data_IF_693094680255
#
_entry.id   IF_693094680255
#
_cell.length_a   1.000
_cell.length_b   1.000
_cell.length_c   1.000
_cell.angle_alpha   90.00
_cell.angle_beta   90.00
_cell.angle_gamma   90.00
#
_symmetry.space_group_name_H-M   'P 1'
#
loop_
_entity.id
_entity.type
_entity.pdbx_description
1 polymer ?
#
# COMPACT_ATOMS: atom_id res chain seq x y z
N UNK A 1 -18.45 16.99 10.49
CA UNK A 1 -18.46 17.83 8.85
C UNK A 1 -17.35 17.30 8.08
N UNK A 2 -17.09 16.40 7.15
CA UNK A 2 -16.38 15.38 6.35
C UNK A 2 -15.31 16.67 5.54
N UNK A 3 -14.17 16.54 6.12
CA UNK A 3 -13.18 17.66 5.23
C UNK A 3 -13.35 17.06 3.81
N UNK A 4 -12.96 18.30 2.86
CA UNK A 4 -12.86 17.88 1.16
C UNK A 4 -11.63 17.47 1.25
N UNK A 5 -11.47 16.07 0.67
CA UNK A 5 -10.30 15.37 0.51
C UNK A 5 -9.58 16.17 -0.78
N UNK A 6 -8.42 16.40 -0.73
CA UNK A 6 -7.62 16.63 -2.40
C UNK A 6 -7.42 15.87 -2.74
N UNK A 7 -8.30 14.31 -2.86
CA UNK A 7 -8.45 13.74 -3.86
C UNK A 7 -9.89 12.58 -3.44
N UNK A 8 -10.84 11.74 -4.76
CA UNK A 8 -11.44 11.25 -4.33
C UNK A 8 -10.95 9.98 -5.23
N UNK A 9 -11.87 8.75 -4.12
CA UNK A 9 -11.95 7.12 -4.71
C UNK A 9 -12.85 6.86 -5.10
N UNK A 10 -13.03 6.28 -6.22
CA UNK A 10 -13.80 5.85 -6.86
C UNK A 10 -13.41 4.02 -6.88
N UNK A 11 -14.33 3.70 -6.42
CA UNK A 11 -14.05 1.89 -6.08
C UNK A 11 -15.04 1.13 -6.35
N UNK A 12 -15.10 -0.09 -7.29
CA UNK A 12 -15.76 -1.34 -7.20
C UNK A 12 -16.48 -1.73 -6.21
N UNK A 13 -15.67 -1.87 -5.41
CA UNK A 13 -16.11 -2.90 -4.11
C UNK A 13 -15.71 -2.05 -2.53
N UNK A 14 -16.31 -2.48 -2.02
CA UNK A 14 -16.40 -2.33 -0.46
C UNK A 14 -15.12 -3.38 0.36
N UNK A 15 -14.47 -2.88 1.39
CA UNK A 15 -13.46 -3.80 1.71
C UNK A 15 -14.22 -4.14 2.69
N UNK A 16 -14.33 -5.97 2.75
CA UNK A 16 -14.54 -6.71 4.55
C UNK A 16 -13.78 -7.41 4.74
N UNK A 17 -13.05 -6.85 5.95
CA UNK A 17 -12.36 -7.36 6.40
C UNK A 17 -12.46 -9.22 6.88
N UNK A 18 -13.52 -9.54 6.23
CA UNK A 18 -14.12 -11.15 5.70
C UNK A 18 -13.17 -12.08 4.99
N UNK A 19 -12.53 -11.32 3.47
CA UNK A 19 -11.91 -11.09 2.87
C UNK A 19 -10.53 -11.96 3.10
N UNK A 20 -10.23 -13.11 2.80
CA UNK A 20 -8.90 -13.85 3.15
C UNK A 20 -8.50 -14.14 1.34
N UNK A 21 -7.39 -13.58 0.86
CA UNK A 21 -6.79 -13.90 0.18
C UNK A 21 -7.35 -12.86 -1.07
N UNK A 22 -7.76 -11.88 -1.14
CA UNK A 22 -8.17 -10.97 -1.98
C UNK A 22 -7.38 -10.25 -3.10
N UNK A 23 -7.76 -9.48 -3.58
CA UNK A 23 -7.45 -8.48 -4.39
C UNK A 23 -8.47 -7.68 -4.72
N UNK A 24 -8.34 -6.29 -4.39
CA UNK A 24 -9.00 -5.21 -4.22
C UNK A 24 -8.66 -4.07 -5.43
N UNK A 25 -9.77 -2.98 -5.73
CA UNK A 25 -9.33 -2.68 -6.69
C UNK A 25 -9.54 -1.13 -6.48
N UNK A 26 -9.15 -0.16 -6.82
CA UNK A 26 -9.94 1.31 -6.63
C UNK A 26 -8.82 2.60 -7.43
N UNK A 27 -9.28 3.31 -8.12
CA UNK A 27 -8.75 4.80 -8.79
C UNK A 27 -8.95 5.77 -7.82
N UNK A 28 -7.96 6.44 -7.92
CA UNK A 28 -7.98 7.98 -7.36
C UNK A 28 -8.24 9.37 -8.41
N UNK A 29 -8.84 9.95 -8.32
CA UNK A 29 -9.04 10.92 -8.74
C UNK A 29 -8.25 12.56 -8.31
N UNK A 30 -7.18 13.44 -8.59
CA UNK A 30 -7.15 13.99 -7.61
C UNK A 30 -7.56 15.65 -7.78
N UNK A 31 -8.37 16.04 -7.38
CA UNK A 31 -8.84 16.88 -6.75
C UNK A 31 -8.38 18.47 -7.25
N UNK A 32 -6.70 18.77 -6.60
CA UNK A 32 -5.81 19.42 -6.48
C UNK A 32 -4.41 18.73 -7.49
N UNK A 33 -3.52 19.63 -8.06
CA UNK A 33 -2.47 18.77 -8.86
C UNK A 33 -1.73 19.03 -8.07
N UNK A 34 -1.43 18.24 -6.90
CA UNK A 34 -0.16 19.06 -5.75
C UNK A 34 0.57 17.40 -5.37
N UNK A 35 1.74 18.07 -4.43
CA UNK A 35 2.07 16.75 -3.73
C UNK A 35 1.34 16.59 -2.63
N UNK A 36 1.79 15.20 -1.74
CA UNK A 36 1.32 14.96 -0.92
C UNK A 36 1.48 15.58 0.52
N UNK A 37 2.43 16.47 0.38
CA UNK A 37 2.73 17.32 1.53
C UNK A 37 1.89 18.42 1.75
N UNK A 38 0.71 18.49 0.84
CA UNK A 38 0.27 19.88 0.66
C UNK A 38 -1.03 19.10 0.81
N UNK A 39 -1.67 18.28 1.05
CA UNK A 39 -2.83 17.15 0.97
C UNK A 39 -3.26 17.61 2.31
N UNK A 40 -4.51 17.95 2.68
CA UNK A 40 -5.44 17.62 3.97
C UNK A 40 -5.29 16.05 4.80
N UNK A 41 -4.50 15.62 4.61
CA UNK A 41 -4.13 14.46 5.58
C UNK A 41 -4.74 13.91 6.86
N UNK A 42 -5.19 13.20 7.18
CA UNK A 42 -5.40 12.10 7.96
C UNK A 42 -4.54 12.66 9.31
N UNK A 43 -4.81 12.39 10.67
CA UNK A 43 -3.83 12.41 11.89
C UNK A 43 -2.62 11.60 11.56
N UNK A 44 -2.99 10.35 10.88
CA UNK A 44 -2.92 9.06 10.93
C UNK A 44 -1.46 9.09 9.69
N UNK A 45 -1.84 9.76 8.67
CA UNK A 45 -1.11 9.72 7.73
C UNK A 45 -0.01 11.09 7.92
N UNK A 46 -0.30 11.90 8.94
CA UNK A 46 0.54 12.74 8.71
C UNK A 46 1.69 12.72 10.11
N UNK A 47 1.58 11.59 10.58
CA UNK A 47 2.58 10.90 11.61
C UNK A 47 3.62 10.05 11.01
N UNK A 48 2.90 9.42 9.97
CA UNK A 48 3.58 8.74 8.79
C UNK A 48 4.63 9.60 8.21
N UNK A 49 3.87 10.76 7.65
CA UNK A 49 4.95 11.59 6.94
C UNK A 49 6.42 11.96 7.44
N UNK A 50 5.73 12.46 9.19
CA UNK A 50 6.58 13.21 9.91
C UNK A 50 7.60 12.48 10.67
N UNK A 51 7.30 10.59 11.04
CA UNK A 51 8.61 10.06 11.33
C UNK A 51 10.00 10.00 10.99
N UNK A 52 10.08 10.76 10.06
CA UNK A 52 11.03 10.31 8.94
C UNK A 52 12.31 11.87 8.78
N UNK A 53 12.60 11.56 10.03
CA UNK A 53 14.07 12.52 9.92
C UNK A 53 15.45 11.25 9.95
N UNK A 54 14.57 10.54 8.87
CA UNK A 54 16.10 9.48 8.68
C UNK A 54 15.65 9.13 6.99
N UNK A 55 16.25 9.53 5.92
CA UNK A 55 17.03 9.08 5.05
C UNK A 55 15.61 8.07 4.00
N UNK A 56 14.98 8.78 3.24
CA UNK A 56 14.52 7.74 2.05
C UNK A 56 13.03 8.39 1.65
N UNK A 57 12.44 7.90 0.37
CA UNK A 57 11.33 8.59 -0.73
C UNK A 57 10.34 7.83 -0.48
N UNK A 58 9.87 6.72 0.29
CA UNK A 58 8.64 5.82 0.12
C UNK A 58 7.96 6.68 1.26
N UNK A 59 7.77 7.40 2.18
CA UNK A 59 6.86 8.07 3.18
C UNK A 59 5.64 8.77 2.53
N UNK A 60 5.90 9.54 1.75
CA UNK A 60 4.51 9.80 0.49
C UNK A 60 3.91 8.87 0.22
N UNK A 61 4.16 7.58 -0.28
CA UNK A 61 3.46 6.92 -0.60
C UNK A 61 2.62 5.49 0.63
N UNK A 62 3.61 5.58 2.12
CA UNK A 62 2.78 5.39 2.79
C UNK A 62 2.05 6.17 3.53
N UNK A 63 2.43 7.76 3.60
CA UNK A 63 1.21 8.43 4.03
C UNK A 63 -0.07 8.34 3.41
N UNK A 64 -0.23 8.33 2.24
CA UNK A 64 -1.16 8.56 1.29
C UNK A 64 -1.65 6.84 1.13
N UNK A 65 -1.08 5.74 1.20
CA UNK A 65 -1.32 4.67 1.75
C UNK A 65 -2.74 4.17 2.77
N UNK A 66 -1.47 5.06 4.30
CA UNK A 66 -2.94 5.24 5.36
C UNK A 66 -3.92 5.93 5.06
N UNK A 67 -4.15 6.93 4.11
CA UNK A 67 -5.20 7.94 4.10
C UNK A 67 -6.45 7.15 3.44
N UNK A 68 -5.81 6.32 2.26
CA UNK A 68 -6.58 5.69 1.35
C UNK A 68 -7.45 5.08 2.52
N UNK A 69 -6.55 3.94 2.83
CA UNK A 69 -7.17 3.01 3.93
C UNK A 69 -7.80 3.03 4.64
N UNK A 70 -8.19 4.50 5.25
CA UNK A 70 -8.72 4.95 6.21
C UNK A 70 -10.34 5.42 5.50
N UNK A 71 -9.84 5.69 4.30
CA UNK A 71 -11.51 5.91 3.43
C UNK A 71 -12.10 5.06 2.85
N UNK A 72 -10.97 3.86 2.86
CA UNK A 72 -12.06 2.32 2.16
C UNK A 72 -12.39 1.25 3.48
N UNK A 73 -11.88 1.69 5.15
CA UNK A 73 -12.20 0.71 5.68
C UNK A 73 -12.44 1.42 6.96
N UNK A 74 -13.62 1.69 7.41
CA UNK A 74 -14.08 2.30 8.74
C UNK A 74 -13.36 1.88 10.03
N UNK A 75 -12.96 3.13 10.96
CA UNK A 75 -12.76 2.84 12.12
C UNK A 75 -11.51 2.06 12.64
N UNK A 76 -10.85 2.51 11.24
CA UNK A 76 -9.00 2.33 11.45
C UNK A 76 -8.17 3.03 11.97
N UNK A 77 -7.43 2.51 12.66
CA UNK A 77 -6.21 3.63 13.74
C UNK A 77 -4.67 3.22 13.46
N UNK A 78 -4.26 4.27 13.37
CA UNK A 78 -2.71 3.68 13.16
C UNK A 78 -1.97 3.33 14.60
N UNK A 79 -1.52 2.29 15.16
CA UNK A 79 -0.80 1.41 15.90
C UNK A 79 0.79 2.23 15.88
N UNK A 80 1.39 1.55 14.32
CA UNK A 80 3.03 1.62 14.48
C UNK A 80 3.52 2.00 13.06
N UNK A 81 3.97 3.04 13.28
CA UNK A 81 5.12 3.01 11.69
C UNK A 81 6.55 2.07 11.42
N UNK A 82 6.82 1.66 10.63
CA UNK A 82 7.97 1.07 10.47
C UNK A 82 8.73 0.92 11.48
N UNK A 83 9.64 2.20 12.06
CA UNK A 83 10.47 1.97 12.90
C UNK A 83 9.80 1.75 14.66
N UNK A 84 8.69 1.44 14.71
CA UNK A 84 7.87 1.42 15.76
C UNK A 84 8.13 -0.22 15.72
N UNK A 85 7.84 -1.10 15.06
CA UNK A 85 7.88 -1.90 14.94
C UNK A 85 8.86 -2.98 14.72
N UNK A 86 8.81 -4.38 15.71
CA UNK A 86 10.10 -5.20 16.33
C UNK A 86 9.98 -6.37 15.45
N UNK A 87 11.38 -6.70 15.22
CA UNK A 87 11.73 -7.85 14.50
C UNK A 87 12.79 -8.71 15.01
N UNK A 88 13.11 -9.91 15.08
CA UNK A 88 13.90 -10.75 15.32
C UNK A 88 15.45 -10.33 14.86
N UNK A 89 15.55 -9.86 13.92
CA UNK A 89 16.79 -9.41 13.07
C UNK A 89 16.78 -8.09 12.70
N UNK A 90 17.73 -7.56 12.20
CA UNK A 90 17.81 -5.86 11.79
C UNK A 90 17.47 -6.72 10.32
N UNK A 91 17.74 -7.47 9.99
CA UNK A 91 17.40 -8.25 7.98
C UNK A 91 16.40 -8.44 7.72
N UNK A 92 15.59 -8.25 8.55
CA UNK A 92 14.34 -9.07 8.27
C UNK A 92 13.54 -8.11 7.46
N UNK A 93 12.63 -8.84 6.65
CA UNK A 93 11.70 -7.89 6.13
C UNK A 93 10.95 -6.97 6.35
N UNK A 94 10.46 -5.61 5.91
CA UNK A 94 9.89 -4.68 7.00
C UNK A 94 8.32 -4.45 6.42
N UNK A 95 7.73 -4.42 7.34
CA UNK A 95 6.68 -3.86 7.16
C UNK A 95 5.80 -2.09 7.27
N UNK A 96 5.34 -1.51 6.35
CA UNK A 96 5.34 -0.13 6.64
C UNK A 96 4.86 0.40 7.73
N UNK A 97 3.80 0.16 7.85
CA UNK A 97 2.93 0.29 8.73
C UNK A 97 1.75 -0.19 9.70
N UNK A 98 1.29 -0.67 11.08
CA UNK A 98 0.37 -1.09 11.48
C UNK A 98 -1.15 -0.66 11.76
N UNK A 99 -2.01 -0.98 11.19
CA UNK A 99 -3.22 -0.44 11.45
C UNK A 99 -4.28 -1.68 12.16
N UNK A 100 -4.67 -0.73 13.18
CA UNK A 100 -5.91 -1.66 13.96
C UNK A 100 -7.33 -2.03 13.28
N UNK A 101 -7.85 -2.58 13.39
CA UNK A 101 -9.16 -2.66 12.70
C UNK A 101 -10.47 -3.62 13.76
N UNK A 102 -11.42 -2.89 14.56
CA UNK A 102 -11.70 -3.57 15.88
C UNK A 102 -10.63 -4.32 16.57
N UNK A 103 -10.72 -5.46 16.86
CA UNK A 103 -9.66 -6.07 17.47
C UNK A 103 -8.87 -7.24 16.60
N UNK A 104 -8.81 -6.60 14.73
CA UNK A 104 -7.94 -7.03 13.84
C UNK A 104 -6.63 -6.02 14.18
N UNK A 105 -5.27 -6.96 13.85
CA UNK A 105 -3.85 -6.06 13.69
C UNK A 105 -3.59 -6.61 12.21
N UNK A 106 -3.91 -5.51 11.19
CA UNK A 106 -3.02 -5.39 9.78
C UNK A 106 -1.58 -4.81 9.96
N UNK A 107 -0.80 -5.60 9.39
CA UNK A 107 -0.02 -4.79 8.95
C UNK A 107 0.09 -4.93 7.39
N UNK A 108 0.51 -3.48 6.99
CA UNK A 108 0.42 -2.77 5.55
C UNK A 108 2.03 -2.91 5.11
N UNK A 109 1.88 -3.12 4.04
CA UNK A 109 3.52 -3.11 3.14
C UNK A 109 2.83 -2.44 1.81
N UNK A 110 3.82 -1.14 1.44
CA UNK A 110 3.14 -0.24 0.53
C UNK A 110 3.81 -1.04 -0.97
N UNK A 111 3.62 -0.81 -2.12
CA UNK A 111 4.97 -0.67 -3.24
C UNK A 111 3.95 0.04 -4.35
N UNK A 112 4.98 0.03 -5.80
CA UNK A 112 4.19 0.99 -6.82
C UNK A 112 4.56 -0.13 -8.11
N UNK A 113 3.99 -0.26 -8.71
CA UNK A 113 3.72 -0.78 -10.26
C UNK A 113 3.76 0.23 -11.42
N UNK A 114 5.17 0.66 -11.59
CA UNK A 114 5.31 1.42 -12.65
C UNK A 114 6.58 0.84 -13.78
N UNK A 115 6.24 1.51 -14.83
CA UNK A 115 7.38 1.64 -15.89
C UNK A 115 9.02 2.64 -15.13
N UNK A 116 9.77 2.32 -14.99
CA UNK A 116 10.84 3.20 -14.71
C UNK A 116 11.19 3.99 -15.77
N UNK A 117 11.65 3.18 -16.85
CA UNK A 117 12.27 3.97 -18.00
C UNK A 117 11.04 3.83 -19.35
N UNK A 118 11.15 5.24 -19.93
CA UNK A 118 10.13 5.63 -21.00
C UNK A 118 10.06 5.07 -21.86
N UNK A 119 10.65 4.18 -22.37
CA UNK A 119 10.59 2.99 -23.62
C UNK A 119 10.78 1.28 -23.03
N UNK A 120 10.36 1.24 -21.77
CA UNK A 120 10.04 -0.05 -21.07
C UNK A 120 9.04 -0.13 -20.71
N UNK A 121 8.10 -1.56 -21.13
CA UNK A 121 6.94 -1.95 -21.20
C UNK A 121 6.62 -2.55 -19.80
N UNK A 122 6.02 -2.93 -18.68
CA UNK A 122 5.48 -3.39 -17.82
C UNK A 122 5.14 -4.47 -18.76
N UNK A 123 5.86 -5.73 -18.26
CA UNK A 123 5.01 -7.01 -18.92
C UNK A 123 4.26 -7.94 -18.28
N UNK A 124 3.71 -9.08 -18.27
CA UNK A 124 3.11 -10.02 -17.53
C UNK A 124 4.03 -10.54 -16.78
N UNK A 125 5.29 -11.04 -17.10
CA UNK A 125 6.48 -11.57 -16.51
C UNK A 125 7.17 -10.40 -15.68
N UNK A 126 6.97 -9.04 -15.58
CA UNK A 126 7.49 -8.18 -14.24
C UNK A 126 6.09 -8.11 -13.65
N UNK A 127 4.57 -8.24 -13.62
CA UNK A 127 3.81 -8.09 -13.08
C UNK A 127 3.79 -9.29 -12.11
N UNK A 128 4.25 -10.59 -12.25
CA UNK A 128 4.44 -11.63 -11.65
C UNK A 128 5.21 -11.48 -10.82
N UNK A 129 6.91 -11.56 -11.28
CA UNK A 129 7.68 -11.10 -10.20
C UNK A 129 7.81 -10.20 -9.49
N UNK A 130 7.30 -9.14 -9.41
CA UNK A 130 7.19 -8.04 -8.32
C UNK A 130 6.28 -8.37 -7.44
N UNK A 131 4.83 -9.30 -7.81
CA UNK A 131 3.78 -9.43 -6.78
C UNK A 131 4.12 -10.23 -6.21
N UNK A 132 4.98 -12.01 -7.19
CA UNK A 132 5.69 -13.07 -5.75
C UNK A 132 6.31 -12.58 -4.70
N UNK A 133 7.20 -11.58 -5.43
CA UNK A 133 8.53 -11.29 -4.55
C UNK A 133 7.70 -10.41 -3.22
N UNK A 134 6.63 -9.85 -3.66
CA UNK A 134 6.14 -9.02 -2.30
C UNK A 134 5.37 -9.50 -1.85
N UNK A 135 4.66 -10.36 -2.28
CA UNK A 135 3.60 -11.83 -1.19
C UNK A 135 4.63 -12.49 -0.20
N UNK A 136 6.19 -12.95 -0.93
CA UNK A 136 6.90 -13.72 -0.16
C UNK A 136 7.27 -13.11 1.12
N UNK A 137 7.88 -11.62 0.47
CA UNK A 137 8.53 -10.63 1.71
C UNK A 137 7.28 -10.48 3.24
N UNK A 138 5.86 -10.03 2.24
CA UNK A 138 5.32 -10.11 3.69
C UNK A 138 4.73 -11.23 4.62
N UNK A 139 5.05 -11.96 3.95
CA UNK A 139 5.00 -13.59 4.58
C UNK A 139 5.95 -13.70 5.37
N UNK A 140 7.35 -13.66 4.83
CA UNK A 140 8.39 -13.32 5.92
C UNK A 140 8.59 -12.10 6.68
N UNK A 141 8.24 -11.15 6.56
CA UNK A 141 8.01 -10.38 7.65
C UNK A 141 6.67 -10.52 8.91
N UNK A 142 5.97 -11.14 8.57
CA UNK A 142 4.86 -11.88 9.32
C UNK A 142 5.48 -12.63 10.56
N UNK A 143 6.40 -13.28 9.85
CA UNK A 143 7.11 -14.47 10.77
C UNK A 143 8.51 -14.05 11.88
N UNK A 144 8.61 -12.90 11.14
CA UNK A 144 9.81 -12.31 11.73
C UNK A 144 9.13 -11.57 12.35
N UNK A 145 8.22 -10.57 12.75
CA UNK A 145 7.93 -9.81 13.97
C UNK A 145 7.78 -10.44 15.07
N UNK A 146 8.62 -10.34 15.66
CA UNK A 146 8.33 -10.35 17.61
C UNK A 146 8.12 -9.79 18.10
N UNK A 147 7.33 -8.43 17.72
CA UNK A 147 6.88 -7.37 18.67
C UNK A 147 4.88 -7.86 18.77
N UNK A 148 4.58 -6.72 19.65
CA UNK A 148 3.33 -6.47 20.42
C UNK A 148 2.92 -5.86 19.33
N UNK A 149 1.71 -5.28 18.42
CA UNK A 149 0.88 -6.77 18.20
C UNK A 149 1.33 -7.47 17.32
N UNK A 150 1.56 -8.88 17.34
CA UNK A 150 0.98 -9.92 16.08
C UNK A 150 0.37 -9.84 14.79
N UNK A 151 0.08 -9.80 13.25
CA UNK A 151 -0.58 -9.34 12.93
C UNK A 151 -1.56 -10.68 12.46
N UNK A 152 -2.67 -10.65 12.17
CA UNK A 152 -3.51 -11.22 12.00
C UNK A 152 -3.90 -11.39 10.78
N UNK A 153 -3.41 -10.32 9.88
CA UNK A 153 -3.68 -10.42 8.08
C UNK A 153 -2.71 -9.10 7.79
N UNK A 154 -2.15 -9.49 6.40
CA UNK A 154 -1.60 -8.76 5.40
C UNK A 154 -2.29 -7.74 4.75
N UNK A 155 -1.89 -6.23 4.61
CA UNK A 155 -2.47 -5.54 3.28
C UNK A 155 -1.19 -5.50 2.40
N UNK A 156 -1.04 -5.40 1.16
CA UNK A 156 0.08 -5.36 0.32
C UNK A 156 -0.49 -4.43 -0.34
N UNK A 157 -0.20 -2.72 -0.13
CA UNK A 157 -0.99 -1.90 -0.98
C UNK A 157 -0.12 -1.51 -2.49
N UNK A 158 -0.50 -1.65 -3.54
CA UNK A 158 0.46 -1.72 -4.72
C UNK A 158 -0.48 -0.36 -5.44
N UNK A 159 0.17 0.49 -5.98
CA UNK A 159 0.24 2.13 -6.08
C UNK A 159 0.61 1.85 -7.46
N UNK A 160 -0.94 1.84 -8.81
CA UNK A 160 -0.59 1.28 -9.88
C UNK A 160 -0.83 2.73 -11.22
N UNK A 161 0.22 3.00 -11.71
CA UNK A 161 0.58 3.98 -12.55
C UNK A 161 -0.59 3.90 -14.17
N UNK A 162 -1.07 3.10 -14.50
CA UNK A 162 -2.08 2.81 -15.21
C UNK A 162 -3.27 1.35 -14.99
N UNK A 163 -4.18 1.76 -16.06
CA UNK A 163 -5.06 0.82 -16.22
C UNK A 163 -5.04 -0.44 -16.65
N UNK A 164 -3.70 -0.66 -17.89
CA UNK A 164 -3.11 -1.79 -18.37
C UNK A 164 -2.19 -2.42 -17.60
N UNK A 165 -1.29 -1.74 -16.53
CA UNK A 165 -0.61 -2.50 -15.46
C UNK A 165 -1.23 -3.06 -14.64
N UNK A 166 -2.58 -2.48 -14.19
CA UNK A 166 -3.31 -3.00 -12.66
C UNK A 166 -3.97 -4.64 -13.75
N UNK A 167 -4.03 -4.92 -14.58
CA UNK A 167 -4.88 -5.82 -15.66
C UNK A 167 -3.82 -7.09 -15.28
N UNK A 168 -2.33 -6.52 -15.91
CA UNK A 168 -1.91 -7.35 -15.92
C UNK A 168 -1.07 -8.15 -14.22
N UNK A 169 -1.18 -7.14 -13.43
CA UNK A 169 -1.40 -7.33 -11.78
C UNK A 169 -2.01 -8.43 -11.37
N UNK A 170 -3.32 -8.07 -12.44
CA UNK A 170 -4.65 -8.92 -11.59
C UNK A 170 -4.31 -10.52 -12.38
N UNK A 171 -4.12 -10.55 -13.59
CA UNK A 171 -3.66 -11.77 -14.16
C UNK A 171 -2.59 -12.71 -13.65
N UNK A 172 -1.40 -11.83 -12.97
CA UNK A 172 -0.44 -12.19 -11.99
C UNK A 172 -0.62 -13.30 -10.99
N UNK A 173 -1.48 -12.36 -10.62
CA UNK A 173 -2.40 -12.70 -9.22
C UNK A 173 -3.17 -13.82 -8.96
N UNK A 174 -3.91 -14.31 -10.16
CA UNK A 174 -4.49 -15.55 -10.72
C UNK A 174 -3.61 -16.44 -11.12
N UNK A 175 -2.46 -16.40 -11.39
CA UNK A 175 -1.54 -17.00 -11.88
C UNK A 175 -0.70 -17.75 -10.21
N UNK A 176 -0.37 -17.14 -9.65
CA UNK A 176 0.42 -17.02 -8.25
C UNK A 176 -0.81 -18.28 -7.01
N UNK A 177 0.10 -18.82 -6.64
CA UNK A 177 -0.42 -19.89 -5.74
C UNK A 177 -1.00 -19.47 -4.41
N UNK A 178 -2.25 -20.23 -4.18
CA UNK A 178 -3.23 -19.79 -2.64
C UNK A 178 -2.61 -19.75 -1.58
N UNK A 179 -1.68 -20.77 -1.57
CA UNK A 179 -0.30 -20.69 0.01
C UNK A 179 -0.01 -19.35 0.12
N UNK A 180 0.56 -18.30 -1.43
CA UNK A 180 1.18 -17.61 -1.24
C UNK A 180 0.22 -16.18 -0.58
N UNK A 181 -0.75 -16.23 -1.56
CA UNK A 181 -1.90 -14.87 -1.47
C UNK A 181 -3.23 -14.68 -0.09
N UNK A 182 -3.10 -16.05 0.40
CA UNK A 182 -4.13 -16.73 1.28
C UNK A 182 -4.22 -16.03 2.34
N UNK A 183 -3.57 -15.03 3.51
CA UNK A 183 -3.30 -14.07 4.37
C UNK A 183 -3.06 -13.08 4.23
N UNK A 184 -3.33 -12.26 2.55
CA UNK A 184 -2.47 -11.14 1.73
C UNK A 184 -3.98 -10.25 1.54
N UNK A 185 -4.60 -9.45 1.77
CA UNK A 185 -5.41 -8.44 1.32
C UNK A 185 -3.86 -7.83 -0.16
N UNK A 186 -4.54 -7.91 -1.53
CA UNK A 186 -3.42 -7.08 -2.23
C UNK A 186 -4.55 -6.18 -2.96
N UNK A 187 -4.19 -4.66 -1.91
CA UNK A 187 -4.93 -3.51 -2.76
C UNK A 187 -4.43 -2.93 -3.99
N UNK A 188 -4.84 -2.83 -4.97
CA UNK A 188 -4.42 -2.03 -6.39
C UNK A 188 -5.24 -0.56 -6.10
N UNK A 189 -4.26 0.60 -6.42
CA UNK A 189 -5.08 1.89 -6.26
C UNK A 189 -4.29 2.42 -7.48
N UNK A 190 -5.46 2.46 -8.68
CA UNK A 190 -4.45 3.00 -9.80
C UNK A 190 -4.67 4.41 -9.70
N UNK A 191 -3.90 5.44 -10.37
CA UNK A 191 -3.15 7.15 -10.28
C UNK A 191 -3.76 7.04 -11.20
N UNK A 192 -3.77 8.64 -11.47
CA UNK A 192 -3.88 9.41 -12.76
C UNK A 192 -2.50 9.43 -13.60
N UNK A 193 -2.23 9.27 -14.86
CA UNK A 193 -1.15 9.44 -15.03
C UNK A 193 -0.82 10.98 -14.99
N UNK A 194 -1.71 12.57 -14.96
CA UNK A 194 -1.20 13.79 -14.56
C UNK A 194 -0.95 13.99 -13.48
N UNK A 195 0.09 14.56 -12.95
CA UNK A 195 0.09 14.67 -11.35
C UNK A 195 0.18 13.78 -10.31
N UNK A 196 0.81 12.34 -11.00
CA UNK A 196 1.12 11.22 -10.04
C UNK A 196 2.94 11.03 -9.85
N UNK A 197 3.09 12.48 -10.39
CA UNK A 197 4.92 11.66 -10.86
C UNK A 197 5.41 11.74 -9.46
N UNK A 198 4.95 12.73 -7.97
CA UNK A 198 5.43 12.48 -6.86
C UNK A 198 5.58 11.29 -6.45
N UNK A 199 4.89 10.50 -6.80
CA UNK A 199 4.84 9.40 -6.34
C UNK A 199 5.52 7.66 -6.85
N UNK A 200 6.08 8.08 -8.52
CA UNK A 200 6.22 7.22 -8.61
C UNK A 200 7.92 7.35 -9.22
N UNK A 201 7.81 8.85 -8.95
CA UNK A 201 9.76 8.99 -9.34
C UNK A 201 10.10 9.83 -8.42
N UNK A 202 11.47 10.12 -8.34
CA UNK A 202 12.12 10.82 -7.48
C UNK A 202 12.27 12.45 -7.95
N UNK A 203 11.41 13.05 -7.78
CA UNK A 203 11.61 14.36 -8.24
C UNK A 203 12.35 15.17 -7.25
N UNK A 204 13.14 15.61 -8.01
CA UNK A 204 14.31 16.36 -6.94
C UNK A 204 13.68 17.83 -7.17
#
# INVERSE_FOLDING_TARGET
MTLKKDYELSSNSRFYLKDHGCMLINSIKWNTACSVEMFKLSKGARKILQSRNAGGNSYRSEALSFDIALNLIPGIELLKTETEIKYSSRRSKKTDYVIRVSDIYLGVSVTRAMCYFEHQSFNKTDAYQMLYKKLKAVISSNESNCGDPKFDRQILHVFVQSQEISELLQEAYQSIEEEVKSNTIVLLTITPEKGSDWLYYMIK
#
